data_IF_345370011906
#
_entry.id   IF_345370011906
#
_cell.length_a   1.000
_cell.length_b   1.000
_cell.length_c   1.000
_cell.angle_alpha   90.00
_cell.angle_beta   90.00
_cell.angle_gamma   90.00
#
_symmetry.space_group_name_H-M   'P 1'
#
loop_
_entity.id
_entity.type
_entity.pdbx_description
1 polymer ?
#
# COMPACT_ATOMS: atom_id res chain seq x y z
N UNK A 1 -4.96 30.29 35.08
CA UNK A 1 -5.40 29.76 34.37
C UNK A 1 -4.77 28.94 33.47
N UNK A 2 -4.89 27.53 33.17
CA UNK A 2 -3.31 26.29 32.32
C UNK A 2 -4.70 25.91 31.97
N UNK A 3 -4.37 26.45 30.25
CA UNK A 3 -4.75 26.11 29.50
C UNK A 3 -4.03 24.39 28.97
N UNK A 4 -4.92 23.39 29.08
CA UNK A 4 -4.63 21.70 28.34
C UNK A 4 -4.54 22.42 26.83
N UNK A 5 -3.33 21.78 26.17
CA UNK A 5 -3.21 20.88 25.20
C UNK A 5 -3.70 19.32 25.01
N UNK A 6 -4.38 19.58 24.00
CA UNK A 6 -4.44 17.79 23.67
C UNK A 6 -3.36 17.20 22.95
N UNK A 7 -3.03 15.95 22.99
CA UNK A 7 -2.09 15.44 22.50
C UNK A 7 -2.22 15.23 21.17
N UNK A 8 -0.89 15.43 20.66
CA UNK A 8 -0.95 15.63 19.14
C UNK A 8 -1.07 14.23 18.58
N UNK A 9 -2.11 13.96 17.50
CA UNK A 9 -2.11 12.76 16.68
C UNK A 9 -1.07 12.53 15.59
N UNK A 10 0.18 11.59 15.85
CA UNK A 10 1.04 10.57 14.82
C UNK A 10 -0.08 10.74 13.84
N UNK A 11 0.23 11.52 12.73
CA UNK A 11 -0.51 11.35 11.36
C UNK A 11 0.85 10.73 10.77
N UNK A 12 0.51 9.23 10.37
CA UNK A 12 1.56 8.43 9.18
C UNK A 12 1.65 9.17 8.19
N UNK A 13 3.08 9.67 7.99
CA UNK A 13 3.25 10.36 6.66
C UNK A 13 4.01 9.33 6.02
N UNK A 14 3.37 9.09 5.06
CA UNK A 14 3.31 8.37 3.59
C UNK A 14 4.30 9.09 3.03
N UNK A 15 5.52 8.61 3.26
CA UNK A 15 7.03 8.40 2.57
C UNK A 15 7.04 9.05 1.23
N UNK A 16 6.69 9.80 -0.01
CA UNK A 16 6.62 10.17 -0.91
C UNK A 16 8.67 9.78 -1.62
N UNK A 17 8.49 8.92 -1.66
CA UNK A 17 9.64 8.67 -2.40
C UNK A 17 9.21 8.87 -3.90
N UNK A 18 9.91 10.22 -4.35
CA UNK A 18 9.71 10.49 -5.84
C UNK A 18 10.77 9.29 -6.46
N UNK A 19 10.30 7.94 -6.87
CA UNK A 19 11.06 7.44 -7.64
C UNK A 19 10.70 7.15 -9.62
N UNK A 20 11.10 8.29 -10.03
CA UNK A 20 10.72 8.13 -11.18
C UNK A 20 11.20 6.77 -11.98
N UNK A 21 10.44 5.75 -12.12
CA UNK A 21 10.44 4.38 -12.72
C UNK A 21 9.42 4.47 -14.08
N UNK A 22 10.58 4.40 -15.22
CA UNK A 22 10.27 4.43 -16.51
C UNK A 22 9.12 2.95 -16.63
N UNK A 23 8.12 3.58 -16.68
CA UNK A 23 7.28 2.11 -16.77
C UNK A 23 7.66 1.55 -17.95
N UNK A 24 8.22 0.61 -18.80
CA UNK A 24 8.07 -0.24 -19.87
C UNK A 24 7.05 -1.19 -19.73
N UNK A 25 5.31 -0.71 -20.21
CA UNK A 25 4.28 -1.66 -20.41
C UNK A 25 2.99 -1.10 -20.04
N UNK A 26 2.46 -1.03 -20.98
CA UNK A 26 0.74 -0.76 -21.28
C UNK A 26 0.06 -1.31 -20.30
N UNK A 27 0.41 -0.54 -19.34
CA UNK A 27 -0.78 -0.84 -17.89
C UNK A 27 -1.93 -0.52 -17.82
N UNK A 28 -2.79 -1.08 -17.64
CA UNK A 28 -4.32 -0.73 -18.08
C UNK A 28 -4.76 -0.51 -16.97
N UNK A 29 -5.21 1.05 -16.68
CA UNK A 29 -6.38 0.88 -15.48
C UNK A 29 -7.31 0.39 -15.63
N UNK A 30 -7.22 -0.29 -14.50
CA UNK A 30 -8.47 -1.42 -14.12
C UNK A 30 -9.54 -0.26 -13.39
N UNK A 31 -9.81 0.68 -13.56
CA UNK A 31 -11.07 1.46 -13.48
C UNK A 31 -11.77 2.01 -13.74
N UNK A 32 -11.24 2.16 -15.27
CA UNK A 32 -11.65 2.79 -16.77
C UNK A 32 -12.74 2.06 -17.21
N UNK A 33 -13.80 2.63 -17.97
CA UNK A 33 -14.87 2.37 -18.54
C UNK A 33 -14.31 0.74 -19.85
N UNK A 34 -12.79 1.58 -20.43
CA UNK A 34 -12.53 0.95 -21.21
C UNK A 34 -12.17 -0.22 -20.79
N UNK A 35 -11.77 -0.69 -18.75
CA UNK A 35 -11.22 -1.85 -19.05
C UNK A 35 -12.74 -2.32 -18.54
N UNK A 36 -13.99 -2.55 -18.68
CA UNK A 36 -14.90 -2.44 -18.13
C UNK A 36 -15.02 -2.55 -17.20
N UNK A 37 -14.60 -1.36 -15.78
CA UNK A 37 -15.48 -0.98 -14.98
C UNK A 37 -16.75 -0.19 -15.05
N UNK A 38 -17.91 0.08 -13.97
CA UNK A 38 -18.90 0.41 -13.73
C UNK A 38 -18.46 1.00 -12.79
N UNK A 39 -19.69 2.22 -12.72
CA UNK A 39 -20.47 2.68 -11.02
C UNK A 39 -21.77 2.00 -11.01
N UNK A 40 -21.56 1.28 -9.59
CA UNK A 40 -22.52 0.45 -9.32
C UNK A 40 -23.30 1.49 -8.18
N UNK A 41 -22.62 2.23 -7.27
CA UNK A 41 -24.06 3.45 -6.45
C UNK A 41 -22.88 4.71 -6.35
N UNK A 42 -23.54 5.77 -5.46
CA UNK A 42 -22.83 6.74 -5.08
C UNK A 42 -23.53 7.57 -3.91
N UNK A 43 -23.44 8.37 -3.44
CA UNK A 43 -24.03 8.69 -2.40
C UNK A 43 -25.04 10.32 -2.97
N UNK A 44 -24.03 10.92 -4.34
CA UNK A 44 -25.18 12.19 -4.81
C UNK A 44 -24.69 12.42 -6.03
N UNK A 45 -24.88 13.14 -6.88
CA UNK A 45 -24.31 13.94 -8.01
C UNK A 45 -25.24 14.76 -8.42
N UNK A 46 -24.31 15.97 -9.46
CA UNK A 46 -24.78 16.69 -10.26
C UNK A 46 -25.03 16.53 -11.42
N UNK A 47 -25.88 16.78 -11.84
CA UNK A 47 -26.44 16.05 -13.76
C UNK A 47 -25.37 17.21 -14.71
N UNK A 48 -25.60 16.60 -15.86
CA UNK A 48 -25.01 16.81 -17.45
C UNK A 48 -23.22 16.50 -16.78
N UNK A 49 -23.06 18.00 -17.38
CA UNK A 49 -21.09 17.17 -17.68
C UNK A 49 -20.49 17.26 -16.25
N UNK A 50 -20.84 17.29 -15.12
CA UNK A 50 -20.49 16.71 -14.19
C UNK A 50 -20.99 15.56 -13.30
N UNK A 51 -21.46 14.23 -14.27
CA UNK A 51 -21.72 13.22 -13.51
C UNK A 51 -20.79 11.99 -12.91
N UNK A 52 -20.79 11.25 -12.03
CA UNK A 52 -20.52 10.61 -11.46
C UNK A 52 -19.08 9.36 -12.27
N UNK A 53 -20.14 9.05 -13.65
CA UNK A 53 -18.79 8.31 -14.68
C UNK A 53 -17.99 9.36 -14.91
N UNK A 54 -17.91 10.39 -14.96
CA UNK A 54 -16.49 10.71 -15.17
C UNK A 54 -15.17 10.28 -14.56
N UNK A 55 -15.80 9.77 -13.52
CA UNK A 55 -14.27 9.70 -12.26
C UNK A 55 -13.64 8.26 -13.07
N UNK A 56 -14.96 7.42 -14.38
CA UNK A 56 -14.17 6.29 -14.56
C UNK A 56 -13.85 6.39 -16.47
N UNK A 57 -14.67 7.53 -16.56
CA UNK A 57 -14.78 7.98 -18.25
C UNK A 57 -13.50 7.58 -19.32
N UNK A 58 -13.89 7.05 -20.43
CA UNK A 58 -13.01 7.09 -21.13
C UNK A 58 -11.96 7.78 -22.20
N UNK A 59 -10.73 7.83 -22.09
CA UNK A 59 -9.79 8.16 -22.76
C UNK A 59 -8.50 8.11 -22.25
N UNK A 60 -7.37 7.85 -23.41
CA UNK A 60 -6.06 7.09 -23.04
C UNK A 60 -5.05 8.62 -21.93
N UNK A 61 -5.71 9.50 -22.55
CA UNK A 61 -5.02 11.15 -22.00
C UNK A 61 -5.54 11.18 -20.75
N UNK A 62 -4.83 10.82 -19.58
CA UNK A 62 -4.50 11.53 -18.44
C UNK A 62 -4.89 12.76 -17.80
N UNK A 63 -4.75 13.75 -19.25
CA UNK A 63 -4.29 15.04 -19.33
C UNK A 63 -5.16 15.55 -20.49
N UNK A 64 -5.58 16.54 -19.29
CA UNK A 64 -7.08 16.97 -20.68
C UNK A 64 -7.95 18.07 -19.93
N UNK A 65 -8.56 18.84 -20.18
CA UNK A 65 -9.84 19.53 -19.84
C UNK A 65 -10.86 18.15 -19.54
N UNK A 66 -11.03 17.84 -18.11
CA UNK A 66 -11.37 16.76 -17.72
C UNK A 66 -12.69 16.97 -17.07
N UNK A 67 -13.50 16.39 -17.59
CA UNK A 67 -14.86 16.11 -16.82
C UNK A 67 -14.81 15.59 -15.49
N UNK A 68 -15.31 16.05 -14.25
CA UNK A 68 -15.14 15.61 -13.36
C UNK A 68 -16.74 15.62 -12.44
N UNK A 69 -16.51 14.49 -11.37
CA UNK A 69 -17.85 14.20 -10.97
C UNK A 69 -18.07 15.01 -9.34
N UNK A 70 -19.29 16.52 -9.87
CA UNK A 70 -19.46 16.84 -8.63
C UNK A 70 -20.38 16.10 -7.59
N UNK A 71 -20.89 16.15 -6.39
CA UNK A 71 -21.54 15.95 -5.95
C UNK A 71 -22.81 17.02 -5.62
N UNK A 72 -24.24 16.83 -5.55
CA UNK A 72 -25.48 17.64 -5.35
C UNK A 72 -24.91 18.83 -4.32
N UNK A 73 -26.10 19.96 -4.85
CA UNK A 73 -25.59 21.16 -4.10
C UNK A 73 -26.29 20.44 -2.45
N UNK A 74 -25.26 21.16 -1.50
CA UNK A 74 -25.39 21.24 -0.20
C UNK A 74 -25.87 19.48 0.27
N UNK A 75 -25.17 18.41 -0.39
CA UNK A 75 -25.26 17.10 -0.27
C UNK A 75 -24.73 16.89 1.25
N UNK A 76 -24.73 16.07 2.33
CA UNK A 76 -23.79 16.19 3.29
C UNK A 76 -22.49 15.10 3.22
N UNK A 77 -21.88 15.29 4.12
CA UNK A 77 -20.67 14.42 4.33
C UNK A 77 -21.02 13.16 4.60
N UNK A 78 -20.33 12.18 4.87
CA UNK A 78 -19.15 11.60 3.57
C UNK A 78 -19.91 11.79 2.03
N UNK A 79 -19.03 12.30 1.11
CA UNK A 79 -19.25 11.63 -0.52
C UNK A 79 -18.61 10.44 -0.74
N UNK A 80 -19.76 9.46 -1.57
CA UNK A 80 -18.50 8.23 -1.81
C UNK A 80 -19.60 7.60 -3.55
N UNK A 81 -18.59 6.94 -3.96
CA UNK A 81 -18.93 6.53 -5.05
C UNK A 81 -18.21 4.65 -5.09
N UNK A 82 -19.07 3.95 -5.19
CA UNK A 82 -19.04 2.44 -5.60
C UNK A 82 -18.45 2.37 -6.58
N UNK A 83 -17.48 1.23 -7.23
CA UNK A 83 -17.01 1.37 -8.43
C UNK A 83 -16.57 -0.39 -8.57
N UNK A 84 -17.61 -1.24 -10.04
CA UNK A 84 -17.30 -2.42 -10.74
C UNK A 84 -16.70 -2.45 -10.91
N UNK A 85 -15.15 -3.27 -10.93
CA UNK A 85 -13.94 -3.81 -12.08
C UNK A 85 -14.86 -4.86 -12.86
N UNK A 86 -14.36 -4.89 -14.19
CA UNK A 86 -14.63 -6.47 -15.20
C UNK A 86 -14.55 -7.47 -14.10
N UNK A 87 -13.42 -8.00 -13.36
CA UNK A 87 -13.53 -9.07 -12.91
C UNK A 87 -12.72 -8.29 -11.23
N UNK A 88 -12.85 -9.60 -10.26
CA UNK A 88 -11.55 -9.54 -9.68
C UNK A 88 -10.38 -9.33 -9.76
N UNK A 89 -9.65 -7.82 -9.04
CA UNK A 89 -8.42 -7.56 -10.15
C UNK A 89 -7.58 -7.17 -8.70
N UNK A 90 -6.37 -7.71 -9.06
CA UNK A 90 -5.23 -6.84 -7.59
C UNK A 90 -4.83 -5.51 -8.83
N UNK A 91 -4.57 -4.40 -7.44
CA UNK A 91 -3.82 -3.37 -7.58
C UNK A 91 -2.81 -3.05 -6.69
N UNK A 92 -1.84 -2.19 -6.86
CA UNK A 92 -0.96 -1.80 -6.06
C UNK A 92 -0.80 -0.29 -5.83
N UNK A 93 -1.39 0.24 -6.94
CA UNK A 93 -1.37 1.77 -6.58
C UNK A 93 -2.22 2.63 -7.39
N UNK A 94 -3.04 3.24 -6.63
CA UNK A 94 -4.68 4.37 -6.91
C UNK A 94 -4.24 5.63 -7.49
N UNK A 95 -4.46 5.89 -8.33
CA UNK A 95 -4.34 7.64 -9.21
C UNK A 95 -5.64 8.11 -8.91
N UNK A 96 -5.42 9.36 -7.95
CA UNK A 96 -6.25 10.43 -8.14
C UNK A 96 -5.74 11.89 -9.25
N UNK A 97 -6.68 12.10 -9.94
CA UNK A 97 -6.84 13.82 -10.45
C UNK A 97 -7.68 14.63 -9.67
N UNK A 98 -6.74 15.65 -8.94
CA UNK A 98 -7.86 16.43 -8.24
C UNK A 98 -7.22 18.15 -8.84
N UNK A 99 -6.86 18.29 -10.21
CA UNK A 99 -6.80 19.55 -10.71
C UNK A 99 -8.41 19.89 -11.41
N UNK A 100 -9.09 20.36 -10.60
CA UNK A 100 -10.43 20.98 -10.34
C UNK A 100 -10.46 22.44 -11.26
N UNK A 101 -10.71 22.50 -12.44
CA UNK A 101 -10.77 23.79 -13.02
C UNK A 101 -11.74 24.73 -12.51
N UNK A 102 -13.01 24.24 -12.01
CA UNK A 102 -13.77 25.40 -11.10
C UNK A 102 -13.15 26.28 -10.02
N UNK A 103 -12.49 25.05 -9.64
CA UNK A 103 -11.54 26.46 -8.44
C UNK A 103 -11.11 27.55 -8.90
N UNK A 104 -10.33 27.66 -10.37
CA UNK A 104 -10.10 29.05 -10.65
C UNK A 104 -10.99 29.67 -11.25
N UNK A 105 -12.82 29.23 -11.22
CA UNK A 105 -13.22 29.49 -12.03
C UNK A 105 -14.09 30.21 -10.78
N UNK A 106 -14.06 30.27 -9.45
CA UNK A 106 -14.77 30.87 -8.51
C UNK A 106 -15.18 30.10 -7.40
N UNK A 107 -14.89 29.23 -7.27
CA UNK A 107 -15.55 27.86 -6.98
C UNK A 107 -14.59 27.37 -6.09
N UNK A 108 -13.81 28.20 -4.83
CA UNK A 108 -12.40 27.99 -4.08
C UNK A 108 -12.44 26.95 -3.08
N UNK A 109 -12.02 26.04 -3.01
CA UNK A 109 -12.05 24.42 -1.88
C UNK A 109 -13.05 23.36 -2.03
N UNK A 110 -13.44 23.49 -3.71
CA UNK A 110 -14.49 22.65 -4.17
C UNK A 110 -13.48 21.15 -3.97
N UNK A 111 -12.51 21.09 -4.47
CA UNK A 111 -11.55 20.10 -4.80
C UNK A 111 -11.77 19.10 -3.48
N UNK A 112 -11.68 17.56 -3.85
CA UNK A 112 -11.85 16.80 -3.08
C UNK A 112 -10.14 17.22 -2.07
N UNK A 113 -10.51 16.82 -0.50
CA UNK A 113 -9.46 16.93 0.45
C UNK A 113 -9.26 15.64 1.12
N UNK A 114 -9.67 14.84 1.62
CA UNK A 114 -9.43 13.57 2.68
C UNK A 114 -10.26 12.37 2.15
N UNK A 115 -9.73 11.42 1.88
CA UNK A 115 -10.07 10.01 0.87
C UNK A 115 -9.64 8.68 1.75
N UNK A 116 -10.93 8.27 1.83
CA UNK A 116 -10.61 6.40 2.27
C UNK A 116 -10.81 5.72 1.44
N UNK A 117 -10.17 5.19 1.03
CA UNK A 117 -10.08 3.58 -0.30
C UNK A 117 -10.76 2.59 0.88
N UNK A 118 -11.95 1.65 0.54
CA UNK A 118 -12.16 0.37 1.16
C UNK A 118 -12.76 -0.53 -0.57
N UNK A 119 -12.45 -1.57 -0.33
CA UNK A 119 -12.41 -2.53 -1.41
C UNK A 119 -13.64 -4.22 -0.93
N UNK A 120 -14.34 -4.26 -1.87
CA UNK A 120 -14.89 -5.81 -1.32
C UNK A 120 -14.62 -7.01 -2.33
N UNK A 121 -14.75 -7.86 -2.13
CA UNK A 121 -14.71 -8.98 -3.20
C UNK A 121 -15.80 -9.98 -2.67
N UNK A 122 -16.78 -9.63 -1.60
CA UNK A 122 -18.32 -10.37 -1.46
C UNK A 122 -19.58 -9.58 -2.05
N UNK A 123 -19.69 -8.22 -2.30
CA UNK A 123 -20.65 -7.96 -2.80
C UNK A 123 -20.15 -6.22 -3.05
N UNK A 124 -21.07 -5.40 -3.77
CA UNK A 124 -21.43 -3.70 -3.84
C UNK A 124 -21.87 -3.19 -2.81
N UNK A 125 -21.96 -3.92 -2.18
CA UNK A 125 -23.03 -3.70 -0.87
C UNK A 125 -22.57 -3.76 0.88
N UNK A 126 -21.69 -5.13 0.59
CA UNK A 126 -21.32 -5.90 1.99
C UNK A 126 -19.50 -6.23 2.02
N UNK A 127 -18.93 -6.39 3.05
CA UNK A 127 -17.71 -6.85 2.84
C UNK A 127 -16.54 -6.14 2.44
N UNK A 128 -16.61 -4.41 2.54
CA UNK A 128 -15.73 -3.58 2.35
C UNK A 128 -15.02 -3.59 3.67
N UNK A 129 -13.41 -3.73 3.34
CA UNK A 129 -12.68 -2.97 4.11
C UNK A 129 -11.81 -2.42 3.87
N UNK A 130 -10.78 -0.99 4.40
CA UNK A 130 -9.95 -0.19 4.37
C UNK A 130 -9.01 -0.44 3.85
N UNK A 131 -8.88 -0.28 2.77
CA UNK A 131 -7.22 -0.41 2.24
C UNK A 131 -6.04 1.52 2.59
N UNK A 132 -6.99 1.95 1.79
CA UNK A 132 -6.03 3.58 2.47
C UNK A 132 -6.84 4.39 2.44
N UNK A 133 -6.00 5.72 3.79
CA UNK A 133 -6.83 6.66 3.92
C UNK A 133 -5.59 7.68 3.86
N UNK A 134 -5.86 9.06 3.38
CA UNK A 134 -4.57 10.19 2.65
C UNK A 134 -5.33 11.32 2.60
N UNK A 135 -4.59 12.05 2.45
CA UNK A 135 -4.76 13.85 1.66
C UNK A 135 -4.59 13.65 0.81
N UNK A 136 -5.25 14.29 -0.47
CA UNK A 136 -5.28 15.00 -1.63
C UNK A 136 -4.40 16.18 -1.80
N UNK A 137 -3.62 16.32 -2.44
CA UNK A 137 -2.97 17.96 -2.91
C UNK A 137 -4.14 18.59 -3.78
N UNK A 138 -4.57 19.98 -3.59
CA UNK A 138 -5.24 20.85 -4.02
C UNK A 138 -4.40 20.62 -5.47
N UNK A 139 -5.53 21.05 -6.60
CA UNK A 139 -5.00 21.28 -7.98
C UNK A 139 -3.56 20.95 -8.80
N UNK A 140 -3.66 19.31 -7.90
CA UNK A 140 -2.77 18.07 -8.58
C UNK A 140 -3.51 17.63 -8.78
N UNK A 141 -2.78 17.05 -10.30
CA UNK A 141 -3.51 15.53 -10.74
C UNK A 141 -1.90 14.61 -10.58
N UNK A 142 -2.73 13.02 -11.35
CA UNK A 142 -1.90 11.94 -10.77
C UNK A 142 -1.50 11.94 -9.82
N UNK A 143 -1.78 12.15 -8.89
CA UNK A 143 -1.33 11.91 -7.39
C UNK A 143 -1.55 10.34 -7.26
N UNK A 144 0.00 9.66 -7.24
CA UNK A 144 -0.10 8.61 -7.04
C UNK A 144 -0.25 7.88 -5.41
N UNK A 145 -0.70 7.06 -4.96
CA UNK A 145 -1.30 6.38 -3.63
C UNK A 145 -0.79 4.85 -3.74
N UNK A 146 0.47 4.57 -3.41
CA UNK A 146 1.07 2.71 -3.26
C UNK A 146 -0.12 2.48 -2.15
N UNK A 147 -0.82 1.15 -2.53
CA UNK A 147 -1.36 0.31 -1.32
C UNK A 147 -1.03 -1.03 -1.62
N UNK A 148 -0.38 -1.22 -0.29
CA UNK A 148 -0.33 -2.86 -0.28
C UNK A 148 -0.78 -4.15 -1.13
N UNK A 149 -0.04 -4.59 -1.78
CA UNK A 149 -1.06 -5.53 -3.10
C UNK A 149 -2.23 -6.44 -2.56
N UNK A 150 -3.45 -5.57 -3.35
CA UNK A 150 -4.72 -5.56 -2.50
C UNK A 150 -5.62 -5.86 -4.01
N UNK A 151 -6.70 -7.46 -3.97
CA UNK A 151 -7.86 -7.69 -4.27
C UNK A 151 -8.78 -6.90 -3.96
N UNK A 152 -9.55 -6.85 -5.25
CA UNK A 152 -11.25 -6.18 -5.04
C UNK A 152 -11.96 -6.82 -6.70
N UNK A 153 -13.15 -7.09 -6.13
CA UNK A 153 -13.98 -6.78 -7.02
C UNK A 153 -14.74 -5.53 -7.26
N UNK A 154 -14.70 -5.05 -6.07
CA UNK A 154 -16.23 -3.08 -5.96
C UNK A 154 -14.70 -2.49 -5.00
N UNK A 155 -14.63 -1.16 -5.65
CA UNK A 155 -13.92 -0.28 -5.22
C UNK A 155 -14.85 0.91 -4.48
N UNK A 156 -14.91 1.15 -3.50
CA UNK A 156 -15.08 2.56 -2.75
C UNK A 156 -14.66 3.26 -2.57
N UNK A 157 -14.68 4.42 -3.29
CA UNK A 157 -14.03 6.32 -2.75
C UNK A 157 -14.66 6.70 -1.64
N UNK A 158 -14.39 7.21 -0.55
CA UNK A 158 -15.23 7.71 0.37
C UNK A 158 -14.05 9.19 0.53
N UNK A 159 -14.96 10.63 0.27
CA UNK A 159 -14.47 11.77 0.33
C UNK A 159 -14.78 12.09 1.78
N UNK A 160 -14.15 12.59 2.54
CA UNK A 160 -14.63 13.04 4.02
C UNK A 160 -14.87 14.75 4.23
N UNK A 161 -13.99 14.95 2.94
CA UNK A 161 -13.66 16.40 3.21
C UNK A 161 -13.47 16.97 2.05
N UNK A 162 -13.64 18.46 1.51
CA UNK A 162 -13.24 19.11 0.74
C UNK A 162 -12.11 20.09 0.78
N UNK A 163 -11.70 21.46 0.87
CA UNK A 163 -10.58 22.42 0.91
C UNK A 163 -11.48 23.43 1.16
N UNK A 164 -12.64 23.39 2.03
CA UNK A 164 -13.40 24.18 2.28
C UNK A 164 -14.34 25.12 1.59
N UNK A 165 -15.30 24.31 0.81
CA UNK A 165 -16.57 24.75 -0.54
C UNK A 165 -17.57 24.35 0.16
N UNK A 166 -18.73 25.31 0.66
CA UNK A 166 -19.64 24.74 1.86
C UNK A 166 -20.44 23.89 0.87
N UNK A 167 -21.13 24.48 -0.61
CA UNK A 167 -22.30 23.83 -1.13
C UNK A 167 -21.98 22.90 -1.91
N UNK A 168 -20.67 22.30 -2.29
CA UNK A 168 -20.12 21.26 -3.77
C UNK A 168 -18.89 20.42 -3.33
N UNK A 169 -18.36 19.13 -3.51
CA UNK A 169 -17.53 18.40 -3.77
C UNK A 169 -17.09 18.10 -5.24
N UNK A 170 -16.21 18.31 -5.73
CA UNK A 170 -15.63 17.55 -7.00
C UNK A 170 -14.38 16.60 -6.96
N UNK A 171 -14.25 15.85 -7.87
CA UNK A 171 -13.34 14.71 -7.84
C UNK A 171 -13.29 14.21 -9.45
N UNK A 172 -11.82 14.36 -9.85
CA UNK A 172 -11.42 14.57 -11.37
C UNK A 172 -11.52 12.71 -11.20
N UNK A 173 -10.99 12.30 -12.40
CA UNK A 173 -10.74 10.68 -13.22
C UNK A 173 -9.55 10.11 -11.84
N UNK A 174 -9.92 8.43 -12.11
CA UNK A 174 -9.46 7.48 -10.98
C UNK A 174 -8.63 6.78 -11.89
N UNK A 175 -7.77 5.78 -10.70
CA UNK A 175 -6.97 5.07 -11.54
C UNK A 175 -6.90 3.88 -10.36
N UNK A 176 -6.77 2.83 -10.99
CA UNK A 176 -5.80 1.58 -10.41
C UNK A 176 -5.18 0.86 -11.08
N UNK A 177 -3.75 0.69 -10.57
CA UNK A 177 -2.52 -0.16 -11.40
C UNK A 177 -2.00 -1.45 -10.47
N UNK A 178 -2.00 -2.19 -11.70
CA UNK A 178 -1.46 -3.53 -11.17
C UNK A 178 0.01 -3.58 -11.65
N UNK A 179 0.98 -3.34 -10.66
CA UNK A 179 2.54 -3.53 -11.05
C UNK A 179 2.85 -5.12 -10.91
N UNK A 180 2.41 -6.30 -10.65
CA UNK A 180 2.43 -7.63 -10.25
C UNK A 180 2.73 -8.26 -9.01
N UNK A 181 2.91 -6.86 -8.57
CA UNK A 181 3.39 -7.58 -6.90
C UNK A 181 2.06 -8.10 -6.29
N UNK A 182 2.61 -9.16 -5.64
CA UNK A 182 1.63 -9.75 -4.34
C UNK A 182 1.99 -9.91 -3.13
N UNK A 183 0.83 -10.08 -2.05
CA UNK A 183 0.61 -9.93 -0.69
C UNK A 183 1.62 -11.56 -0.67
N UNK A 184 2.84 -11.48 0.23
CA UNK A 184 4.25 -12.66 0.17
C UNK A 184 3.06 -13.59 1.05
N UNK A 185 2.97 -14.71 0.26
CA UNK A 185 2.67 -16.17 0.83
C UNK A 185 4.03 -16.73 1.15
N UNK A 186 3.84 -17.11 2.79
CA UNK A 186 4.96 -17.79 3.08
C UNK A 186 4.95 -18.65 2.88
N UNK A 187 3.51 -19.74 2.97
CA UNK A 187 3.59 -21.22 2.34
C UNK A 187 3.76 -21.61 1.48
N UNK A 188 3.57 -20.37 0.11
CA UNK A 188 3.33 -20.88 -1.01
C UNK A 188 4.98 -21.20 -1.06
N UNK A 189 5.63 -19.80 -0.99
CA UNK A 189 6.72 -19.93 -1.32
C UNK A 189 8.01 -20.79 -0.83
N UNK A 190 7.53 -20.93 0.38
CA UNK A 190 8.33 -22.00 1.05
C UNK A 190 8.44 -23.65 0.77
N UNK A 191 7.13 -23.70 -0.07
CA UNK A 191 6.39 -24.95 -0.34
C UNK A 191 7.00 -24.92 -2.12
N UNK A 192 7.34 -24.24 -2.47
CA UNK A 192 7.64 -24.03 -4.49
C UNK A 192 9.49 -23.70 -4.17
N UNK A 193 9.81 -23.36 -3.42
CA UNK A 193 11.48 -22.73 -3.36
C UNK A 193 12.51 -22.98 -2.21
N UNK A 194 11.22 -24.03 -1.55
CA UNK A 194 11.89 -24.32 -0.29
C UNK A 194 12.37 -23.58 0.72
N UNK A 195 12.33 -22.01 0.10
CA UNK A 195 12.97 -20.41 0.78
C UNK A 195 12.22 -19.56 0.28
N UNK A 196 12.05 -18.19 1.49
CA UNK A 196 11.52 -17.39 1.19
C UNK A 196 12.00 -15.73 1.81
N UNK A 197 12.25 -14.85 1.04
CA UNK A 197 12.89 -13.55 1.10
C UNK A 197 11.71 -12.72 1.76
N UNK A 198 12.30 -12.13 3.23
CA UNK A 198 11.64 -11.21 3.69
C UNK A 198 12.04 -9.55 3.94
N UNK A 199 11.26 -8.36 3.30
CA UNK A 199 11.76 -7.59 3.03
C UNK A 199 11.04 -6.71 4.33
N UNK A 200 10.68 -6.99 4.90
CA UNK A 200 9.43 -6.13 6.20
C UNK A 200 9.89 -6.30 7.69
N UNK A 201 11.11 -6.81 7.35
CA UNK A 201 11.59 -6.54 9.06
C UNK A 201 12.90 -5.13 9.28
N UNK A 202 11.97 -4.62 9.82
CA UNK A 202 12.98 -3.22 10.09
C UNK A 202 13.69 -3.23 11.33
N UNK A 203 14.73 -3.11 11.19
CA UNK A 203 16.09 -2.60 12.57
C UNK A 203 16.52 -1.31 12.47
N UNK A 204 16.72 -0.68 14.03
CA UNK A 204 17.61 0.50 13.99
C UNK A 204 19.02 0.35 13.47
N UNK A 205 19.60 1.54 13.10
CA UNK A 205 20.84 1.35 12.31
C UNK A 205 21.84 0.95 12.71
N UNK A 206 22.54 0.04 12.48
CA UNK A 206 23.74 -0.58 12.98
C UNK A 206 23.55 -1.51 13.82
N UNK A 207 22.09 -2.08 14.30
CA UNK A 207 22.01 -2.31 15.04
C UNK A 207 20.51 -3.88 15.26
N UNK A 208 20.79 -4.64 15.73
CA UNK A 208 19.65 -5.89 15.96
C UNK A 208 18.54 -5.82 16.95
N UNK A 209 17.81 -4.44 17.36
CA UNK A 209 17.04 -4.28 17.60
C UNK A 209 15.49 -3.77 16.72
N UNK A 210 14.34 -5.00 16.95
CA UNK A 210 13.42 -5.20 15.84
C UNK A 210 12.35 -3.62 16.02
N UNK A 211 11.90 -3.12 15.10
CA UNK A 211 11.35 -1.81 15.24
C UNK A 211 9.73 -2.60 15.31
N UNK A 212 9.02 -1.72 15.92
CA UNK A 212 7.46 -1.90 16.20
C UNK A 212 6.83 -2.21 15.08
N UNK A 213 7.21 -1.08 13.32
CA UNK A 213 6.71 -1.78 12.37
C UNK A 213 7.04 -2.89 11.46
N UNK A 214 7.70 -3.59 11.91
CA UNK A 214 7.92 -4.94 11.58
C UNK A 214 6.96 -6.05 12.38
N UNK A 215 5.56 -5.67 13.12
CA UNK A 215 5.17 -6.09 13.46
C UNK A 215 3.82 -7.25 12.60
N UNK A 216 3.33 -6.73 11.32
CA UNK A 216 2.95 -7.67 10.24
C UNK A 216 3.37 -8.23 10.27
N UNK A 217 4.86 -8.73 9.83
CA UNK A 217 5.25 -9.48 8.96
C UNK A 217 5.98 -10.64 9.64
N UNK A 218 6.48 -10.30 11.07
CA UNK A 218 6.38 -11.17 12.42
C UNK A 218 4.91 -12.60 12.66
N UNK A 219 3.57 -11.37 12.59
CA UNK A 219 2.40 -11.85 12.78
C UNK A 219 2.20 -13.09 11.66
N UNK A 220 2.81 -12.72 10.17
CA UNK A 220 2.88 -13.60 9.44
C UNK A 220 3.25 -14.93 9.17
N UNK A 221 4.86 -14.84 9.69
CA UNK A 221 5.73 -15.83 9.89
C UNK A 221 5.02 -16.65 10.91
N UNK A 222 4.45 -15.95 12.52
CA UNK A 222 3.87 -16.87 13.53
C UNK A 222 2.70 -17.82 13.20
N UNK A 223 2.07 -17.16 12.43
CA UNK A 223 0.59 -17.53 11.65
C UNK A 223 0.81 -18.54 10.64
N UNK A 224 2.38 -18.94 9.59
CA UNK A 224 2.68 -20.08 9.17
C UNK A 224 3.14 -21.15 10.06
N UNK A 225 3.91 -20.80 10.98
CA UNK A 225 4.32 -21.67 11.98
C UNK A 225 3.41 -22.50 13.06
N UNK A 226 2.48 -21.55 13.12
CA UNK A 226 1.14 -22.14 13.84
C UNK A 226 0.08 -23.11 13.04
N UNK A 227 -0.06 -22.50 12.09
CA UNK A 227 -0.68 -23.40 10.67
C UNK A 227 0.00 -24.66 10.13
N UNK A 228 1.37 -24.52 10.23
CA UNK A 228 1.86 -25.75 10.05
C UNK A 228 2.60 -26.28 11.09
N UNK A 229 2.22 -26.88 12.36
CA UNK A 229 2.81 -27.61 13.46
C UNK A 229 3.83 -28.23 12.98
N UNK A 230 4.19 -29.10 12.49
CA UNK A 230 5.61 -30.05 12.01
C UNK A 230 6.68 -29.19 11.48
N UNK A 231 6.38 -28.26 10.70
CA UNK A 231 7.21 -26.87 10.27
C UNK A 231 8.36 -26.59 11.24
N UNK A 232 9.90 -26.75 10.47
CA UNK A 232 10.80 -26.17 11.51
C UNK A 232 11.76 -25.12 10.15
N UNK A 233 11.93 -23.89 10.59
CA UNK A 233 12.65 -22.79 9.91
C UNK A 233 13.58 -22.35 10.20
N UNK A 234 14.89 -22.46 9.67
CA UNK A 234 16.32 -21.17 9.76
C UNK A 234 15.75 -20.14 9.37
N UNK A 235 16.07 -19.20 10.08
CA UNK A 235 15.96 -18.12 9.55
C UNK A 235 17.57 -17.13 9.87
N UNK A 236 17.59 -16.90 8.21
CA UNK A 236 19.11 -16.29 7.63
C UNK A 236 19.05 -15.10 7.59
N UNK A 237 19.87 -14.18 8.46
CA UNK A 237 19.72 -12.80 8.13
C UNK A 237 21.39 -12.56 7.11
N UNK A 238 20.90 -11.40 6.51
CA UNK A 238 22.19 -11.23 5.69
C UNK A 238 22.61 -9.45 5.53
N UNK A 239 23.16 -8.72 4.97
CA UNK A 239 23.54 -7.23 5.33
C UNK A 239 23.91 -7.41 3.41
N UNK A 240 23.84 -6.05 3.27
CA UNK A 240 25.19 -5.53 1.84
C UNK A 240 26.31 -5.64 2.59
N UNK A 241 27.04 -5.53 1.72
CA UNK A 241 28.31 -5.54 1.63
C UNK A 241 29.27 -3.54 2.08
N UNK A 242 28.32 -3.42 2.51
CA UNK A 242 29.07 -1.86 3.04
C UNK A 242 29.49 -2.55 4.81
N UNK A 243 30.69 -1.62 5.02
CA UNK A 243 31.08 -1.60 6.34
C UNK A 243 32.27 -3.26 6.09
N UNK A 244 33.09 -3.32 7.69
CA UNK A 244 33.74 -4.75 7.87
C UNK A 244 32.45 -5.91 7.73
N UNK A 245 33.43 -6.56 7.30
CA UNK A 245 32.79 -8.23 6.72
C UNK A 245 32.60 -9.12 8.31
N UNK A 246 33.37 -8.68 9.17
CA UNK A 246 33.07 -9.74 10.21
C UNK A 246 32.13 -8.84 11.27
N UNK A 247 32.02 -7.67 11.13
CA UNK A 247 30.73 -6.69 12.03
C UNK A 247 29.43 -6.92 10.94
N UNK A 248 29.41 -7.05 9.55
CA UNK A 248 28.15 -7.56 9.00
C UNK A 248 27.61 -8.86 9.33
N UNK A 249 29.04 -10.03 9.47
CA UNK A 249 28.76 -11.32 9.73
C UNK A 249 27.81 -11.45 10.88
N UNK A 250 28.94 -10.80 12.16
CA UNK A 250 28.09 -10.45 13.58
C UNK A 250 26.02 -9.94 13.88
N UNK A 251 26.51 -8.78 12.95
CA UNK A 251 24.74 -8.47 12.82
C UNK A 251 24.22 -8.91 12.35
N UNK A 252 24.34 -9.69 11.19
CA UNK A 252 23.15 -10.46 10.20
C UNK A 252 22.57 -11.76 11.14
N UNK A 253 23.68 -12.19 12.07
CA UNK A 253 23.44 -13.51 12.99
C UNK A 253 22.54 -12.54 14.04
N UNK A 254 22.97 -11.90 15.39
CA UNK A 254 22.38 -11.21 15.96
C UNK A 254 20.86 -10.85 15.06
N UNK A 255 20.41 -10.24 14.31
CA UNK A 255 19.34 -9.46 13.86
C UNK A 255 18.43 -10.76 13.44
N UNK A 256 19.03 -12.17 13.05
CA UNK A 256 18.46 -13.52 12.65
C UNK A 256 18.18 -13.64 13.98
N UNK A 257 18.54 -13.90 15.38
CA UNK A 257 18.09 -14.21 16.58
C UNK A 257 16.86 -13.26 16.95
N UNK A 258 17.29 -12.12 16.84
CA UNK A 258 16.13 -11.40 17.44
C UNK A 258 14.55 -11.49 16.57
N UNK A 259 14.86 -12.40 15.50
CA UNK A 259 13.69 -12.30 14.51
C UNK A 259 12.68 -13.73 14.90
N UNK A 260 13.73 -14.74 15.33
CA UNK A 260 13.49 -15.68 16.15
C UNK A 260 13.00 -15.48 17.45
N UNK A 261 13.21 -14.33 18.65
CA UNK A 261 13.02 -14.21 19.78
C UNK A 261 11.65 -13.21 19.32
N UNK A 262 11.44 -12.63 18.87
CA UNK A 262 9.96 -11.63 18.13
C UNK A 262 9.15 -12.89 17.78
N UNK A 263 9.44 -13.83 16.89
CA UNK A 263 8.49 -15.21 16.08
C UNK A 263 8.07 -15.62 17.74
N UNK A 264 9.08 -16.31 18.62
CA UNK A 264 8.78 -17.03 19.70
C UNK A 264 7.91 -16.38 20.80
N UNK A 265 7.67 -15.04 20.85
CA UNK A 265 6.92 -14.28 21.96
C UNK A 265 5.54 -14.15 21.03
N UNK A 266 5.21 -14.48 19.85
CA UNK A 266 4.21 -14.27 19.10
C UNK A 266 3.58 -15.91 19.16
N UNK A 267 4.22 -16.83 20.22
CA UNK A 267 3.84 -18.31 20.33
C UNK A 267 3.93 -19.63 19.82
N UNK A 268 5.36 -19.15 18.96
CA UNK A 268 6.11 -20.17 18.20
C UNK A 268 6.69 -20.67 19.51
N UNK A 269 6.88 -22.07 19.18
CA UNK A 269 8.43 -22.85 19.66
C UNK A 269 9.58 -22.61 19.19
N UNK A 270 10.84 -22.20 19.65
CA UNK A 270 11.59 -21.76 19.69
C UNK A 270 12.63 -23.00 18.98
N UNK A 271 12.55 -24.08 19.72
CA UNK A 271 12.83 -25.36 19.00
C UNK A 271 12.38 -25.45 17.68
N UNK A 272 11.72 -24.83 17.08
CA UNK A 272 11.36 -25.25 15.40
C UNK A 272 11.74 -24.19 15.02
N UNK A 273 12.78 -22.89 15.22
CA UNK A 273 13.52 -21.88 14.70
C UNK A 273 14.84 -22.22 14.93
N UNK A 274 15.55 -21.88 13.83
CA UNK A 274 16.78 -21.50 13.50
C UNK A 274 17.70 -20.16 13.32
N UNK A 275 18.04 -19.97 14.32
CA UNK A 275 19.20 -18.02 13.42
C UNK A 275 20.76 -18.29 12.81
N UNK A 276 20.42 -18.20 11.97
CA UNK A 276 21.89 -18.21 11.36
C UNK A 276 22.29 -16.95 10.64
N UNK A 277 23.28 -16.02 10.41
CA UNK A 277 23.93 -14.88 9.64
C UNK A 277 24.74 -14.93 8.73
N UNK A 278 24.63 -14.61 7.49
CA UNK A 278 25.32 -14.86 6.39
C UNK A 278 26.05 -13.38 5.83
N UNK A 279 25.97 -12.20 6.29
CA UNK A 279 26.63 -11.21 6.80
C UNK A 279 26.38 -10.80 5.03
N UNK A 280 27.33 -10.49 3.96
CA UNK A 280 27.43 -10.37 2.77
C UNK A 280 27.04 -11.39 1.84
N UNK A 281 27.64 -12.23 2.24
CA UNK A 281 27.94 -13.54 1.44
C UNK A 281 26.94 -14.26 0.74
N UNK A 282 26.18 -14.03 0.43
CA UNK A 282 24.75 -14.36 -0.31
C UNK A 282 23.91 -13.57 -0.57
N UNK A 283 24.51 -12.52 -1.71
CA UNK A 283 23.72 -11.61 -2.29
C UNK A 283 22.84 -12.16 -3.03
N UNK A 284 21.83 -11.71 -3.53
CA UNK A 284 20.56 -11.71 -4.47
C UNK A 284 20.53 -10.18 -5.49
N UNK A 285 21.38 -9.57 -5.43
CA UNK A 285 21.10 -8.66 -6.70
C UNK A 285 22.47 -7.94 -6.07
N UNK A 286 23.41 -7.09 -7.55
CA UNK A 286 24.42 -6.34 -7.00
C UNK A 286 24.43 -5.44 -5.78
N UNK A 287 25.34 -5.27 -5.09
CA UNK A 287 26.11 -4.85 -4.28
C UNK A 287 26.83 -2.76 -4.85
N UNK A 288 26.66 -2.48 -6.34
CA UNK A 288 26.66 -1.34 -6.63
C UNK A 288 25.72 -0.48 -6.61
N UNK A 289 24.58 -0.55 -6.90
CA UNK A 289 23.53 0.19 -6.79
C UNK A 289 22.70 0.29 -5.48
N UNK A 290 21.63 1.08 -4.77
CA UNK A 290 21.28 1.72 -3.75
C UNK A 290 20.59 0.75 -3.82
N UNK A 291 19.16 0.17 -4.90
CA UNK A 291 18.81 -0.96 -4.78
C UNK A 291 19.03 -2.32 -4.58
N UNK A 292 20.21 -2.68 -5.21
CA UNK A 292 20.66 -3.71 -5.03
C UNK A 292 21.31 -3.78 -3.81
N UNK A 293 21.82 -3.23 -2.80
CA UNK A 293 21.74 -3.47 -1.41
C UNK A 293 20.47 -3.37 -0.45
N UNK A 294 19.71 -2.80 -0.86
CA UNK A 294 18.79 -2.90 0.15
C UNK A 294 17.68 -4.32 -0.39
N UNK A 295 17.71 -5.04 -1.74
CA UNK A 295 17.74 -6.34 -1.97
C UNK A 295 18.71 -6.92 -0.85
N UNK A 296 19.93 -6.83 -0.85
CA UNK A 296 20.59 -7.80 -0.11
C UNK A 296 20.49 -7.38 1.79
N UNK A 297 20.13 -6.69 2.33
CA UNK A 297 19.36 -6.25 3.55
C UNK A 297 18.34 -7.02 3.42
N UNK A 298 18.24 -8.46 4.28
CA UNK A 298 17.08 -9.15 4.84
C UNK A 298 16.78 -10.12 5.27
N UNK A 299 16.05 -10.70 5.85
CA UNK A 299 16.07 -12.01 6.16
C UNK A 299 15.28 -13.40 5.27
N UNK A 300 15.98 -14.12 5.58
CA UNK A 300 15.38 -15.35 4.66
C UNK A 300 14.86 -16.42 5.56
N UNK A 301 13.56 -16.78 5.27
CA UNK A 301 12.93 -18.16 6.01
C UNK A 301 13.83 -19.11 4.72
N UNK A 302 14.24 -20.18 5.48
CA UNK A 302 14.49 -21.53 4.73
C UNK A 302 13.85 -22.81 5.89
N UNK A 303 13.20 -23.40 4.56
CA UNK A 303 12.60 -24.94 5.17
C UNK A 303 13.82 -25.61 5.86
N UNK A 304 13.77 -25.86 7.08
CA UNK A 304 14.68 -26.56 8.00
C UNK A 304 14.74 -28.40 7.58
N UNK A 305 15.87 -29.09 7.27
CA UNK A 305 16.15 -30.30 7.64
C UNK A 305 15.63 -30.95 8.29
#
# INVERSE_FOLDING_TARGET
MRMFRPPAFLSLIALLLCCSRVFGGDQTNLVSAKAGARIVSFSSNYEGSWDVTNLIGGGEDWYGDLPVWCTAQNAPFPHWVVIELAKPSWFTTLIFNNFIPDEAGGWEGISAKDVEVQVSDVSATDGFRKVASFQLERNKNNQEVRVEPTQGKWLKIIVTANWGHEEYTELGKLGALDDGSRPLDIAQELKNKGSVDIYGVYFDFGSASVRPESGPILEKIAKYMKDNPSAKLAVEGHTDNIGDARKNQALSENRAKSVVAAVTKLGTDPGRLRAAGFGATKPVADNKSITGRAKNRRVTLRVGK
#
